data_IF_755785695436
#
_entry.id   IF_755785695436
#
_cell.length_a   1.000
_cell.length_b   1.000
_cell.length_c   1.000
_cell.angle_alpha   90.00
_cell.angle_beta   90.00
_cell.angle_gamma   90.00
#
_symmetry.space_group_name_H-M   'P 1'
#
loop_
_entity.id
_entity.type
_entity.pdbx_description
1 polymer ?
#
# COMPACT_ATOMS: atom_id res chain seq x y z
N UNK A 1 -33.39 28.69 4.06
CA UNK A 1 -33.25 27.45 2.89
C UNK A 1 -32.03 26.38 2.85
N UNK A 2 -32.17 25.26 3.17
CA UNK A 2 -31.94 24.00 3.86
C UNK A 2 -30.55 23.84 2.64
N UNK A 3 -29.76 23.44 3.36
CA UNK A 3 -28.23 23.07 3.47
C UNK A 3 -28.42 21.56 3.05
N UNK A 4 -28.26 21.18 1.81
CA UNK A 4 -27.95 19.56 1.70
C UNK A 4 -26.66 19.16 1.76
N UNK A 5 -26.87 18.80 2.78
CA UNK A 5 -25.77 17.71 3.13
C UNK A 5 -25.24 16.74 2.41
N UNK A 6 -24.51 15.90 1.39
CA UNK A 6 -23.84 15.34 0.53
C UNK A 6 -23.29 14.59 1.25
N UNK A 7 -23.76 13.76 2.84
CA UNK A 7 -23.00 12.54 2.94
C UNK A 7 -23.24 11.48 2.37
N UNK A 8 -22.64 10.69 1.53
CA UNK A 8 -22.81 9.48 0.99
C UNK A 8 -22.21 8.77 1.83
N UNK A 9 -22.67 8.62 3.46
CA UNK A 9 -22.69 7.28 4.17
C UNK A 9 -23.69 6.44 3.36
N UNK A 10 -22.53 5.51 2.59
CA UNK A 10 -22.98 4.38 2.31
C UNK A 10 -23.30 3.64 3.61
N UNK A 11 -23.91 2.91 4.23
CA UNK A 11 -24.60 2.70 5.32
C UNK A 11 -24.44 1.42 5.26
N UNK A 12 -22.47 1.26 6.58
CA UNK A 12 -22.54 -0.36 6.79
C UNK A 12 -23.65 -1.25 6.66
N UNK A 13 -24.08 -1.98 6.15
CA UNK A 13 -25.08 -3.06 6.12
C UNK A 13 -24.53 -3.39 7.48
N UNK A 14 -25.99 -3.77 8.35
CA UNK A 14 -25.59 -4.63 9.34
C UNK A 14 -25.40 -5.75 9.10
N UNK A 15 -24.05 -6.38 10.22
CA UNK A 15 -23.01 -7.53 9.98
C UNK A 15 -23.87 -8.34 10.62
N UNK A 16 -24.29 -9.48 9.61
CA UNK A 16 -25.39 -10.01 9.91
C UNK A 16 -24.44 -12.19 10.68
N UNK A 17 -25.13 -12.89 11.13
CA UNK A 17 -24.25 -13.55 11.07
C UNK A 17 -23.85 -13.91 9.53
N UNK A 18 -22.06 -15.16 10.12
CA UNK A 18 -21.00 -15.24 8.93
C UNK A 18 -21.90 -16.39 8.49
N UNK A 19 -22.23 -16.62 7.06
CA UNK A 19 -22.24 -18.04 6.55
C UNK A 19 -21.05 -18.44 5.91
N UNK A 20 -20.39 -19.69 6.28
CA UNK A 20 -19.18 -20.18 5.88
C UNK A 20 -19.27 -20.98 4.77
N UNK A 21 -18.09 -21.28 3.52
CA UNK A 21 -18.13 -22.11 2.81
C UNK A 21 -16.51 -22.86 2.66
N UNK A 22 -16.47 -24.01 2.63
CA UNK A 22 -15.12 -24.69 2.24
C UNK A 22 -14.42 -24.06 1.14
N UNK A 23 -12.87 -24.42 1.30
CA UNK A 23 -12.20 -23.70 -0.14
C UNK A 23 -12.83 -24.39 -1.42
N UNK A 24 -12.80 -26.12 -1.13
CA UNK A 24 -13.70 -26.21 -2.42
C UNK A 24 -15.08 -25.94 -3.08
N UNK A 25 -15.89 -25.56 -2.51
CA UNK A 25 -16.90 -24.64 -2.34
C UNK A 25 -17.04 -23.57 -3.01
N UNK A 26 -16.09 -22.37 -3.10
CA UNK A 26 -15.72 -21.24 -4.04
C UNK A 26 -15.75 -21.80 -5.11
N UNK A 27 -16.09 -21.08 -6.87
CA UNK A 27 -15.75 -21.05 -7.36
C UNK A 27 -14.13 -20.81 -8.19
N UNK A 28 -13.55 -20.42 -9.30
CA UNK A 28 -12.46 -20.31 -9.92
C UNK A 28 -12.12 -18.79 -9.26
N UNK A 29 -11.27 -19.11 -8.86
CA UNK A 29 -10.47 -17.16 -8.59
C UNK A 29 -10.02 -16.68 -10.15
N UNK A 30 -10.69 -16.10 -10.50
CA UNK A 30 -9.45 -14.44 -11.58
C UNK A 30 -8.94 -14.19 -10.79
N UNK A 31 -7.58 -14.66 -11.18
CA UNK A 31 -6.22 -13.85 -10.89
C UNK A 31 -6.00 -12.57 -11.07
N UNK A 32 -5.99 -12.05 -11.71
CA UNK A 32 -6.71 -11.00 -13.00
C UNK A 32 -7.85 -9.64 -12.28
N UNK A 33 -8.39 -10.16 -11.24
CA UNK A 33 -9.40 -9.26 -10.06
C UNK A 33 -8.85 -8.59 -9.75
N UNK A 34 -8.83 -6.89 -9.65
CA UNK A 34 -8.30 -6.46 -8.98
C UNK A 34 -8.77 -6.20 -8.01
N UNK A 35 -9.72 -6.78 -7.07
CA UNK A 35 -9.97 -6.94 -5.51
C UNK A 35 -9.14 -8.51 -4.82
N UNK A 36 -8.86 -9.51 -5.52
CA UNK A 36 -7.77 -10.94 -5.57
C UNK A 36 -5.99 -9.91 -5.76
N UNK A 37 -6.07 -9.67 -6.60
CA UNK A 37 -4.79 -8.87 -6.20
C UNK A 37 -4.21 -8.23 -5.43
N UNK A 38 -5.03 -7.36 -4.67
CA UNK A 38 -4.90 -5.93 -3.62
C UNK A 38 -4.82 -7.41 -2.45
N UNK A 39 -5.67 -8.74 -2.23
CA UNK A 39 -5.88 -9.05 -1.18
C UNK A 39 -4.24 -10.13 -0.85
N UNK A 40 -3.94 -10.66 -2.47
CA UNK A 40 -2.06 -10.92 -2.28
C UNK A 40 -1.39 -10.14 -2.00
N UNK A 41 -1.43 -8.89 -2.60
CA UNK A 41 -0.23 -7.96 -2.06
C UNK A 41 -0.29 -7.29 -0.82
N UNK A 42 -1.44 -7.56 -0.29
CA UNK A 42 -1.77 -7.49 1.47
C UNK A 42 -0.98 -8.18 2.09
N UNK A 43 -1.13 -9.74 1.95
CA UNK A 43 -0.67 -11.11 2.61
C UNK A 43 0.87 -10.37 2.49
N UNK A 44 1.46 -10.60 1.12
CA UNK A 44 2.87 -10.20 0.57
C UNK A 44 3.38 -9.30 1.92
N UNK A 45 3.09 -8.20 1.93
CA UNK A 45 3.29 -6.47 2.44
C UNK A 45 3.79 -7.62 3.98
N UNK A 46 2.59 -7.71 4.48
CA UNK A 46 2.78 -8.53 6.17
C UNK A 46 3.78 -9.48 5.92
N UNK A 47 3.83 -10.24 5.63
CA UNK A 47 5.02 -11.50 5.35
C UNK A 47 6.26 -11.07 5.33
N UNK A 48 6.73 -10.14 4.56
CA UNK A 48 8.04 -9.71 3.79
C UNK A 48 9.08 -8.65 5.36
N UNK A 49 8.67 -8.57 6.58
CA UNK A 49 9.77 -8.16 7.87
C UNK A 49 10.38 -9.27 8.07
N UNK A 50 11.97 -9.26 8.50
CA UNK A 50 12.69 -9.75 8.94
C UNK A 50 12.63 -10.25 10.01
N UNK A 51 12.02 -11.82 10.91
CA UNK A 51 12.62 -12.06 11.74
C UNK A 51 11.79 -11.89 12.90
N UNK A 52 11.11 -13.59 13.71
CA UNK A 52 11.32 -13.69 14.74
C UNK A 52 10.56 -15.14 14.93
N UNK A 53 11.07 -16.16 15.96
CA UNK A 53 10.00 -17.30 16.23
C UNK A 53 10.44 -18.78 15.71
N UNK A 54 10.86 -19.78 16.74
CA UNK A 54 10.80 -20.60 16.33
C UNK A 54 9.11 -21.69 16.29
N UNK A 55 9.29 -22.64 15.54
CA UNK A 55 7.95 -23.54 15.43
C UNK A 55 8.58 -24.69 15.31
N UNK A 56 7.85 -26.03 15.68
CA UNK A 56 8.69 -27.40 15.98
C UNK A 56 8.38 -28.35 14.61
N UNK A 57 8.72 -29.34 14.63
CA UNK A 57 8.85 -29.98 13.44
C UNK A 57 8.15 -30.27 12.43
N UNK A 58 7.07 -30.50 12.98
CA UNK A 58 5.60 -30.56 11.82
C UNK A 58 5.17 -29.32 10.84
N UNK A 59 5.12 -27.98 11.88
CA UNK A 59 5.09 -26.71 11.44
C UNK A 59 6.45 -26.44 10.81
N UNK A 60 7.36 -26.69 10.95
CA UNK A 60 8.53 -26.78 9.68
C UNK A 60 8.18 -26.99 8.54
N UNK A 61 7.97 -28.57 8.41
CA UNK A 61 7.49 -29.28 7.41
C UNK A 61 6.68 -28.67 6.46
N UNK A 62 5.37 -28.18 7.47
CA UNK A 62 3.81 -27.89 6.65
C UNK A 62 4.09 -26.21 5.92
N UNK A 63 5.24 -25.40 6.97
CA UNK A 63 6.06 -24.11 6.32
C UNK A 63 6.99 -24.22 5.16
N UNK A 64 7.73 -25.14 4.91
CA UNK A 64 8.68 -25.71 4.00
C UNK A 64 7.47 -26.05 2.88
N UNK A 65 6.67 -27.01 3.15
CA UNK A 65 5.63 -27.06 2.05
C UNK A 65 4.89 -25.99 1.51
N UNK A 66 4.43 -25.08 2.35
CA UNK A 66 3.71 -24.04 2.03
C UNK A 66 4.88 -23.27 1.49
N UNK A 67 5.93 -22.92 1.75
CA UNK A 67 6.60 -22.05 1.01
C UNK A 67 7.04 -22.42 -0.43
N UNK A 68 7.96 -23.65 -0.87
CA UNK A 68 7.65 -24.49 -1.80
C UNK A 68 6.98 -24.79 -2.84
N UNK A 69 5.59 -25.13 -2.23
CA UNK A 69 4.58 -25.02 -2.93
C UNK A 69 3.24 -24.10 -3.14
N UNK A 70 3.42 -23.29 -2.51
CA UNK A 70 2.34 -22.29 -2.44
C UNK A 70 3.09 -20.67 -2.68
N UNK A 71 4.13 -20.21 -1.91
CA UNK A 71 4.71 -18.84 -1.71
C UNK A 71 5.68 -18.47 -2.87
N UNK A 72 6.53 -19.47 -3.17
CA UNK A 72 7.51 -19.38 -4.18
C UNK A 72 7.81 -20.42 -5.01
N UNK A 73 6.55 -20.54 -5.73
CA UNK A 73 6.87 -21.77 -7.10
C UNK A 73 7.53 -21.53 -8.38
N UNK A 74 8.23 -19.97 -8.39
CA UNK A 74 9.14 -19.83 -9.43
C UNK A 74 10.41 -20.59 -9.16
N UNK A 75 10.89 -20.83 -10.43
CA UNK A 75 12.19 -20.97 -10.34
C UNK A 75 12.73 -23.21 -10.07
N UNK A 76 13.72 -23.40 -9.77
CA UNK A 76 13.67 -24.99 -9.89
C UNK A 76 13.75 -25.18 -8.36
N UNK A 77 13.16 -26.03 -7.37
CA UNK A 77 12.83 -26.44 -6.28
C UNK A 77 14.17 -26.32 -5.36
N UNK A 78 15.44 -26.81 -5.60
CA UNK A 78 16.62 -26.59 -5.01
C UNK A 78 16.85 -24.85 -5.11
N UNK A 79 16.78 -24.05 -5.54
CA UNK A 79 17.36 -22.75 -5.83
C UNK A 79 16.10 -22.00 -4.92
N UNK A 80 15.05 -22.49 -4.68
CA UNK A 80 13.90 -21.40 -3.63
C UNK A 80 14.12 -21.54 -2.50
N UNK A 81 15.00 -22.18 -1.49
CA UNK A 81 15.50 -21.82 -0.57
C UNK A 81 16.24 -20.69 -0.25
N UNK A 82 17.18 -19.95 -1.00
CA UNK A 82 17.49 -18.58 -1.29
C UNK A 82 17.14 -17.70 -1.93
N UNK A 83 15.67 -18.06 -2.61
CA UNK A 83 15.14 -16.90 -3.49
C UNK A 83 14.76 -16.07 -2.50
N UNK A 84 14.83 -14.63 -2.98
CA UNK A 84 14.85 -13.28 -2.81
C UNK A 84 13.22 -13.13 -2.98
N UNK A 85 12.20 -12.92 -3.17
CA UNK A 85 10.83 -13.20 -3.51
C UNK A 85 10.12 -11.79 -2.91
N UNK A 86 9.85 -11.13 -3.84
CA UNK A 86 9.67 -9.66 -4.42
C UNK A 86 7.57 -9.74 -4.93
N UNK A 87 6.93 -8.82 -4.71
CA UNK A 87 5.40 -8.87 -4.49
C UNK A 87 5.27 -9.59 -5.81
N UNK A 88 5.80 -8.95 -7.17
CA UNK A 88 5.50 -9.03 -8.33
C UNK A 88 5.43 -10.95 -8.41
N UNK A 89 6.52 -11.68 -8.03
CA UNK A 89 7.09 -13.09 -7.89
C UNK A 89 6.32 -13.21 -7.30
N UNK A 90 5.49 -13.08 -6.30
CA UNK A 90 4.56 -13.75 -5.02
C UNK A 90 3.15 -13.79 -5.51
N UNK A 91 2.67 -12.75 -6.22
CA UNK A 91 1.53 -12.94 -7.16
C UNK A 91 1.65 -13.50 -7.88
N UNK A 92 2.16 -14.05 -8.96
CA UNK A 92 2.32 -14.52 -10.24
C UNK A 92 3.01 -15.90 -9.63
N UNK A 93 3.17 -16.29 -8.50
CA UNK A 93 3.90 -17.84 -7.98
C UNK A 93 2.03 -18.38 -7.26
N UNK A 94 1.48 -17.07 -6.44
CA UNK A 94 -0.28 -17.49 -5.98
C UNK A 94 -1.13 -17.38 -7.50
N UNK A 95 -0.62 -16.76 -8.13
CA UNK A 95 -2.09 -16.94 -9.16
C UNK A 95 -1.73 -18.28 -9.78
N UNK A 96 -0.48 -18.75 -9.95
CA UNK A 96 0.00 -20.42 -10.75
C UNK A 96 -1.34 -21.43 -10.14
N UNK A 97 -1.19 -21.50 -8.78
CA UNK A 97 -1.69 -22.72 -7.49
C UNK A 97 -2.80 -22.55 -6.86
N UNK A 98 -3.36 -21.01 -6.86
CA UNK A 98 -4.51 -20.91 -6.30
C UNK A 98 -5.53 -21.41 -6.80
N UNK A 99 -5.91 -21.73 -7.99
CA UNK A 99 -7.08 -22.65 -7.86
C UNK A 99 -6.39 -23.99 -8.33
N UNK A 100 -5.53 -24.51 -8.19
CA UNK A 100 -5.12 -25.77 -8.65
C UNK A 100 -4.49 -26.54 -7.30
N UNK A 101 -3.54 -26.63 -6.83
CA UNK A 101 -2.60 -27.21 -5.13
C UNK A 101 -3.12 -26.56 -3.98
N UNK A 102 -3.17 -25.06 -4.26
CA UNK A 102 -3.65 -24.43 -3.22
C UNK A 102 -4.95 -24.58 -2.97
N UNK A 103 -5.65 -24.80 -3.74
CA UNK A 103 -7.23 -24.87 -3.27
C UNK A 103 -7.90 -26.61 -2.95
N UNK A 104 -6.59 -27.22 -3.90
CA UNK A 104 -7.05 -28.93 -3.22
C UNK A 104 -6.21 -29.02 -1.89
N UNK A 105 -5.08 -28.39 -1.66
CA UNK A 105 -4.76 -29.04 -0.11
C UNK A 105 -4.49 -28.19 1.03
N UNK A 106 -5.66 -26.74 0.59
CA UNK A 106 -5.76 -26.10 1.45
C UNK A 106 -6.62 -26.18 2.99
N UNK A 107 -6.89 -27.09 2.84
CA UNK A 107 -7.60 -27.70 3.72
C UNK A 107 -6.15 -27.99 5.02
N UNK A 108 -5.30 -28.75 4.19
CA UNK A 108 -4.06 -29.40 5.42
C UNK A 108 -3.57 -28.63 5.72
N UNK A 109 -2.75 -27.66 4.57
CA UNK A 109 -2.19 -26.64 4.52
C UNK A 109 -2.37 -24.97 5.60
N UNK A 110 -3.33 -25.14 5.53
CA UNK A 110 -3.87 -23.47 5.99
C UNK A 110 -4.78 -23.88 7.35
N UNK A 111 -5.34 -25.48 7.21
CA UNK A 111 -6.56 -25.19 8.44
C UNK A 111 -6.21 -26.02 9.27
N UNK A 112 -5.64 -27.56 8.98
CA UNK A 112 -5.33 -28.04 9.82
C UNK A 112 -3.75 -28.09 10.77
N UNK A 113 -2.96 -27.50 9.72
CA UNK A 113 -1.80 -27.54 10.13
C UNK A 113 -2.29 -26.20 11.46
N UNK A 114 -2.60 -24.87 11.37
CA UNK A 114 -2.64 -24.30 12.20
C UNK A 114 -3.81 -24.05 13.15
N UNK A 115 -5.00 -24.89 12.92
CA UNK A 115 -5.48 -25.66 14.15
C UNK A 115 -5.25 -26.75 14.81
N UNK A 116 -4.20 -27.35 14.59
CA UNK A 116 -3.76 -28.05 15.88
C UNK A 116 -2.76 -27.86 16.71
N UNK A 117 -2.12 -26.43 16.19
CA UNK A 117 -1.04 -25.33 16.61
C UNK A 117 -1.87 -24.79 17.60
N UNK A 118 -2.60 -24.26 17.52
CA UNK A 118 -3.66 -22.69 17.97
C UNK A 118 -4.42 -23.90 19.44
N UNK A 119 -5.14 -24.86 18.97
CA UNK A 119 -5.66 -25.81 20.05
C UNK A 119 -5.19 -26.28 21.03
N UNK A 120 -4.54 -25.57 21.59
CA UNK A 120 -3.57 -25.93 23.04
C UNK A 120 -4.14 -26.89 24.03
N UNK A 121 -5.03 -26.28 24.24
CA UNK A 121 -5.71 -27.38 25.48
C UNK A 121 -6.45 -28.68 24.54
N UNK A 122 -6.23 -28.78 23.50
CA UNK A 122 -7.17 -30.09 22.59
C UNK A 122 -8.18 -30.35 22.32
N UNK A 123 -9.56 -29.14 22.96
CA UNK A 123 -11.01 -29.27 22.80
C UNK A 123 -11.19 -29.73 21.68
N UNK A 124 -10.60 -29.09 21.05
CA UNK A 124 -11.09 -29.58 19.38
C UNK A 124 -11.89 -27.77 18.97
N UNK A 125 -11.55 -26.72 19.38
CA UNK A 125 -11.79 -25.42 19.13
C UNK A 125 -10.67 -24.49 19.62
N UNK A 126 -11.40 -23.78 19.48
CA UNK A 126 -10.35 -21.97 19.01
C UNK A 126 -10.99 -21.01 20.09
N UNK A 127 -10.57 -20.76 20.93
CA UNK A 127 -10.68 -19.64 21.64
C UNK A 127 -10.49 -17.97 21.16
N UNK A 128 -10.64 -17.08 21.69
CA UNK A 128 -10.53 -15.63 21.15
C UNK A 128 -8.99 -15.62 21.12
N UNK A 129 -8.07 -15.62 22.41
CA UNK A 129 -6.90 -15.18 22.20
C UNK A 129 -5.91 -16.02 21.44
N UNK A 130 -6.78 -17.94 21.50
CA UNK A 130 -6.01 -18.50 20.38
C UNK A 130 -5.79 -18.11 18.97
N UNK A 131 -6.94 -17.55 18.32
CA UNK A 131 -7.75 -17.18 16.78
C UNK A 131 -6.73 -15.48 16.49
N UNK A 132 -6.62 -14.77 17.51
CA UNK A 132 -6.04 -13.56 17.74
C UNK A 132 -4.89 -14.00 17.68
N UNK A 133 -3.80 -14.83 18.34
CA UNK A 133 -2.71 -14.99 18.81
C UNK A 133 -2.03 -15.65 17.26
N UNK A 134 -3.07 -16.62 16.38
CA UNK A 134 -2.52 -17.30 15.04
C UNK A 134 -2.07 -16.57 14.03
N UNK A 135 -3.57 -15.21 13.64
CA UNK A 135 -3.08 -14.30 13.38
C UNK A 135 -2.30 -13.62 13.29
N UNK A 136 -1.85 -13.37 14.35
CA UNK A 136 -0.67 -12.12 14.57
C UNK A 136 0.50 -12.08 14.29
N UNK A 137 0.85 -14.02 14.78
CA UNK A 137 1.51 -14.78 14.45
C UNK A 137 2.10 -14.76 12.58
N UNK A 138 0.66 -14.85 11.95
CA UNK A 138 0.69 -14.18 10.66
C UNK A 138 0.51 -13.52 10.61
N UNK A 139 0.83 -12.11 10.91
CA UNK A 139 1.30 -10.82 10.73
C UNK A 139 0.21 -10.27 10.62
N UNK A 140 -1.32 -10.92 10.42
CA UNK A 140 -2.49 -10.34 10.33
C UNK A 140 -2.77 -9.26 11.05
N UNK A 141 -4.32 -8.76 11.52
CA UNK A 141 -4.63 -7.87 12.30
C UNK A 141 -4.97 -8.52 13.57
N UNK A 142 -4.39 -8.22 14.50
CA UNK A 142 -5.16 -8.95 16.10
C UNK A 142 -6.84 -7.65 16.40
N UNK A 143 -6.84 -6.84 15.97
CA UNK A 143 -8.11 -5.87 15.91
C UNK A 143 -9.35 -6.29 14.83
N UNK A 144 -9.07 -6.70 13.84
CA UNK A 144 -9.73 -7.05 12.94
C UNK A 144 -10.11 -8.63 13.29
N UNK A 145 -9.60 -9.46 13.73
CA UNK A 145 -9.12 -10.71 14.15
C UNK A 145 -10.23 -10.69 15.63
N UNK A 146 -10.48 -9.94 16.08
CA UNK A 146 -11.46 -10.15 17.35
C UNK A 146 -12.81 -9.87 16.96
N UNK A 147 -12.70 -8.82 16.40
CA UNK A 147 -13.91 -8.35 15.27
C UNK A 147 -14.55 -9.68 14.51
N UNK A 148 -13.99 -10.27 13.96
CA UNK A 148 -14.40 -11.71 13.05
C UNK A 148 -14.54 -12.57 13.99
N UNK A 149 -13.98 -12.55 15.28
CA UNK A 149 -14.14 -13.77 16.27
C UNK A 149 -15.48 -13.70 16.36
N UNK A 150 -15.61 -12.36 16.78
CA UNK A 150 -17.28 -11.91 17.87
C UNK A 150 -18.68 -12.56 16.65
N UNK A 151 -18.21 -12.12 15.60
CA UNK A 151 -19.24 -12.13 13.99
C UNK A 151 -19.76 -13.84 14.21
N UNK A 152 -18.27 -14.83 14.18
CA UNK A 152 -18.73 -16.21 14.17
C UNK A 152 -19.23 -16.56 15.61
N UNK A 153 -18.59 -15.92 17.12
CA UNK A 153 -19.02 -16.85 18.25
C UNK A 153 -20.71 -15.84 18.04
N UNK A 154 -21.24 -15.50 17.17
CA UNK A 154 -23.26 -15.38 17.30
C UNK A 154 -24.09 -16.31 17.48
N UNK A 155 -23.48 -17.72 17.51
CA UNK A 155 -23.99 -18.81 17.68
C UNK A 155 -25.12 -18.53 18.82
N UNK A 156 -26.16 -18.57 19.09
CA UNK A 156 -26.91 -19.27 20.61
C UNK A 156 -26.99 -20.63 20.59
N UNK A 157 -25.27 -21.41 20.70
CA UNK A 157 -25.16 -22.62 21.07
C UNK A 157 -24.35 -22.47 22.94
N UNK A 158 -24.64 -22.42 23.83
CA UNK A 158 -24.20 -22.70 24.81
C UNK A 158 -23.03 -23.16 25.39
N UNK A 159 -22.93 -24.13 24.43
CA UNK A 159 -21.77 -25.05 24.88
C UNK A 159 -20.28 -24.71 23.71
N UNK A 160 -20.73 -23.74 22.94
CA UNK A 160 -19.46 -23.63 22.23
C UNK A 160 -19.65 -21.71 22.36
N UNK A 161 -20.10 -21.39 22.79
CA UNK A 161 -19.99 -19.96 23.00
C UNK A 161 -18.72 -19.19 23.70
N UNK A 162 -18.20 -18.16 22.89
CA UNK A 162 -16.70 -18.03 23.14
C UNK A 162 -15.65 -18.55 22.30
N UNK A 163 -15.80 -19.72 21.26
CA UNK A 163 -15.07 -20.35 20.77
C UNK A 163 -15.60 -20.91 19.58
N UNK A 164 -14.57 -21.25 18.48
CA UNK A 164 -14.25 -21.49 16.94
C UNK A 164 -14.75 -22.78 16.75
N UNK A 165 -15.04 -23.50 15.99
CA UNK A 165 -14.84 -24.68 15.35
C UNK A 165 -14.08 -24.80 14.34
N UNK A 166 -13.37 -25.75 13.79
CA UNK A 166 -12.82 -26.43 13.39
C UNK A 166 -13.05 -25.49 11.75
N UNK A 167 -14.65 -25.71 10.98
CA UNK A 167 -15.18 -25.23 10.34
C UNK A 167 -15.63 -23.98 9.83
N UNK A 168 -15.04 -23.06 11.58
CA UNK A 168 -15.85 -22.09 11.31
C UNK A 168 -14.24 -21.17 11.28
N UNK A 169 -13.68 -21.80 11.25
CA UNK A 169 -12.03 -21.54 10.84
C UNK A 169 -11.59 -21.64 10.03
N UNK A 170 -11.72 -22.86 9.10
CA UNK A 170 -12.01 -23.17 7.77
C UNK A 170 -12.46 -21.91 6.59
N UNK A 171 -13.95 -21.74 7.53
CA UNK A 171 -14.35 -20.88 6.47
C UNK A 171 -14.33 -19.23 6.88
N UNK A 172 -13.46 -18.98 7.73
CA UNK A 172 -12.89 -17.31 7.35
C UNK A 172 -11.58 -17.18 6.94
N UNK A 173 -10.76 -18.55 6.77
CA UNK A 173 -9.38 -18.44 6.33
C UNK A 173 -10.02 -18.32 4.49
N UNK A 174 -10.88 -19.44 4.24
CA UNK A 174 -11.00 -19.62 2.83
C UNK A 174 -11.59 -18.35 2.17
N UNK A 175 -12.77 -17.77 2.98
CA UNK A 175 -12.76 -16.30 2.62
C UNK A 175 -12.54 -15.29 2.47
N UNK A 176 -11.33 -15.43 3.19
CA UNK A 176 -10.42 -14.53 2.24
C UNK A 176 -10.04 -14.59 1.11
N UNK A 177 -9.28 -15.61 1.18
CA UNK A 177 -8.35 -16.20 -0.03
C UNK A 177 -8.97 -16.33 -1.36
N UNK A 178 -10.41 -16.97 -1.42
CA UNK A 178 -10.98 -17.26 -2.79
C UNK A 178 -12.10 -16.72 -2.76
N UNK A 179 -12.79 -15.59 -2.08
CA UNK A 179 -14.01 -14.94 -2.53
C UNK A 179 -13.17 -13.56 -3.26
N UNK A 180 -13.49 -13.42 -4.16
CA UNK A 180 -13.21 -11.96 -4.76
C UNK A 180 -13.76 -11.24 -4.41
N UNK A 181 -15.03 -10.84 -3.83
CA UNK A 181 -15.74 -9.89 -3.34
C UNK A 181 -14.82 -8.86 -2.16
N UNK A 182 -14.64 -7.64 -2.34
CA UNK A 182 -13.98 -7.10 -1.22
C UNK A 182 -14.93 -6.19 0.04
N UNK A 183 -16.15 -6.82 -0.35
CA UNK A 183 -17.06 -6.15 0.29
C UNK A 183 -17.66 -7.23 1.88
N UNK A 184 -16.80 -8.33 1.92
CA UNK A 184 -16.55 -9.54 3.03
C UNK A 184 -16.30 -8.97 4.23
N UNK A 185 -16.67 -9.46 4.89
CA UNK A 185 -16.28 -8.96 6.47
C UNK A 185 -14.79 -9.46 6.82
N UNK A 186 -14.62 -10.64 6.12
CA UNK A 186 -12.64 -11.15 6.12
C UNK A 186 -11.54 -10.43 5.33
N UNK A 187 -11.96 -9.46 5.04
CA UNK A 187 -11.41 -8.47 4.29
C UNK A 187 -10.20 -7.82 4.71
N UNK A 188 -10.40 -7.68 5.83
CA UNK A 188 -9.70 -6.96 6.46
C UNK A 188 -9.03 -7.78 7.79
N UNK A 189 -8.64 -9.08 7.50
CA UNK A 189 -7.89 -10.32 8.32
C UNK A 189 -6.60 -9.81 8.53
N UNK A 190 -6.07 -9.41 7.28
CA UNK A 190 -4.49 -9.11 7.23
C UNK A 190 -4.65 -7.44 7.30
N UNK A 191 -5.30 -6.80 7.74
CA UNK A 191 -5.11 -5.44 7.63
C UNK A 191 -6.21 -4.76 6.67
N UNK A 192 -6.15 -3.40 6.56
CA UNK A 192 -6.33 -2.61 5.38
C UNK A 192 -6.07 -3.08 3.94
N UNK A 193 -6.74 -3.22 3.18
CA UNK A 193 -6.38 -3.98 1.78
C UNK A 193 -5.13 -2.46 1.28
N UNK A 194 -4.40 -3.41 0.35
CA UNK A 194 -3.35 -2.22 -0.24
C UNK A 194 -4.22 -1.82 -1.40
N UNK A 195 -4.72 -0.51 -1.11
CA UNK A 195 -5.39 0.56 -2.43
C UNK A 195 -4.10 1.30 -3.36
N UNK A 196 -3.11 0.55 -3.18
CA UNK A 196 -1.83 0.89 -3.60
C UNK A 196 -2.19 0.48 -4.97
N UNK A 197 -2.21 1.31 -5.96
CA UNK A 197 -2.42 0.94 -7.39
C UNK A 197 -0.82 1.42 -8.13
N UNK A 198 -0.04 0.08 -8.86
CA UNK A 198 1.24 0.48 -9.25
C UNK A 198 1.11 1.60 -10.23
N UNK A 199 2.13 1.72 -10.62
CA UNK A 199 2.34 2.51 -11.78
C UNK A 199 1.44 2.21 -13.50
N UNK A 200 1.76 0.74 -13.41
CA UNK A 200 1.13 -0.03 -14.06
C UNK A 200 -0.16 0.04 -14.59
N UNK A 201 -1.15 0.44 -13.20
CA UNK A 201 -2.18 0.01 -12.94
C UNK A 201 -2.91 1.31 -13.48
N UNK A 202 -2.34 2.11 -14.37
CA UNK A 202 -2.99 3.03 -14.49
C UNK A 202 -3.18 3.37 -15.96
N UNK A 203 -3.97 3.84 -16.55
CA UNK A 203 -3.72 4.17 -18.17
C UNK A 203 -2.79 5.28 -18.50
N UNK A 204 -2.11 5.03 -19.70
CA UNK A 204 -1.65 6.35 -20.33
C UNK A 204 -2.07 7.50 -19.98
N UNK A 205 -1.38 8.69 -19.20
CA UNK A 205 -1.61 9.95 -18.93
C UNK A 205 -2.03 10.76 -19.95
N UNK A 206 -3.29 11.36 -20.04
CA UNK A 206 -3.35 12.27 -20.96
C UNK A 206 -3.13 13.27 -21.17
N UNK A 207 -2.62 13.69 -19.77
CA UNK A 207 -2.16 15.24 -19.29
C UNK A 207 -2.82 16.35 -19.59
N UNK A 208 -4.10 16.04 -19.36
CA UNK A 208 -5.13 17.36 -18.88
C UNK A 208 -5.26 18.35 -18.20
N UNK A 209 -6.18 18.93 -18.13
CA UNK A 209 -6.07 20.28 -17.74
C UNK A 209 -5.60 19.90 -16.34
N UNK A 210 -6.36 18.84 -15.56
CA UNK A 210 -6.24 18.60 -13.52
C UNK A 210 -4.99 18.19 -13.53
N UNK A 211 -4.24 17.63 -14.68
CA UNK A 211 -2.71 16.66 -14.28
C UNK A 211 -1.85 18.20 -14.72
N UNK A 212 -2.10 19.22 -15.78
CA UNK A 212 -1.02 19.62 -15.74
C UNK A 212 -1.13 21.37 -14.55
N UNK A 213 -2.67 21.65 -14.16
CA UNK A 213 -2.88 21.83 -12.87
C UNK A 213 -1.89 21.46 -11.57
N UNK A 214 -1.98 20.11 -11.41
CA UNK A 214 -0.82 19.83 -10.47
C UNK A 214 -0.03 20.10 -10.54
N UNK A 215 0.69 19.78 -12.13
CA UNK A 215 2.47 20.27 -12.37
C UNK A 215 2.86 21.16 -12.03
N UNK A 216 2.14 22.62 -12.32
CA UNK A 216 1.97 24.27 -12.13
C UNK A 216 2.02 23.64 -11.08
N UNK A 217 1.22 23.99 -10.06
CA UNK A 217 1.39 23.69 -8.32
C UNK A 217 2.77 23.74 -7.71
N UNK A 218 3.37 22.17 -8.42
CA UNK A 218 4.41 21.48 -8.16
C UNK A 218 5.63 22.56 -8.59
N UNK A 219 5.54 23.18 -9.31
CA UNK A 219 6.49 24.03 -10.35
C UNK A 219 6.62 25.55 -9.72
N UNK A 220 5.24 26.18 -9.01
CA UNK A 220 5.60 27.24 -8.06
C UNK A 220 5.60 27.02 -6.84
N UNK A 221 5.90 25.66 -6.33
CA UNK A 221 6.40 25.25 -5.00
C UNK A 221 8.19 25.00 -5.42
N UNK A 222 8.43 24.80 -6.17
CA UNK A 222 9.85 24.94 -6.40
C UNK A 222 10.85 26.08 -6.36
N UNK A 223 9.69 27.30 -7.50
CA UNK A 223 9.93 29.07 -7.84
C UNK A 223 9.77 29.32 -6.25
N UNK A 224 10.59 29.25 -5.40
CA UNK A 224 10.55 29.93 -4.32
C UNK A 224 10.94 31.48 -4.40
N UNK A 225 11.80 31.91 -5.12
CA UNK A 225 12.62 32.98 -6.05
C UNK A 225 11.08 33.66 -6.45
N UNK A 226 10.02 33.19 -6.69
CA UNK A 226 9.17 33.40 -8.42
C UNK A 226 9.76 33.80 -9.70
N UNK A 227 11.11 33.81 -10.08
CA UNK A 227 12.07 34.12 -10.86
C UNK A 227 11.13 33.57 -12.53
N UNK A 228 10.47 32.75 -12.07
CA UNK A 228 9.63 32.11 -13.36
C UNK A 228 10.43 30.84 -14.08
N UNK A 229 11.18 30.73 -13.76
CA UNK A 229 12.25 29.56 -14.35
C UNK A 229 13.12 29.11 -12.64
N UNK A 230 13.30 27.49 -12.85
CA UNK A 230 14.13 26.79 -11.90
C UNK A 230 15.16 26.02 -12.42
N UNK A 231 16.24 26.09 -11.54
CA UNK A 231 17.54 25.49 -11.53
C UNK A 231 17.55 24.37 -10.96
N UNK A 232 18.61 23.32 -11.00
CA UNK A 232 18.47 22.31 -10.04
C UNK A 232 18.96 22.40 -8.55
N UNK A 233 19.57 23.57 -8.21
CA UNK A 233 19.36 24.63 -6.93
C UNK A 233 18.36 24.39 -6.57
N UNK A 234 17.01 24.65 -7.09
CA UNK A 234 15.35 24.93 -6.22
C UNK A 234 15.28 23.70 -6.29
N UNK A 235 15.51 22.48 -6.98
CA UNK A 235 14.77 21.24 -6.60
C UNK A 235 15.58 20.88 -5.57
N UNK A 236 16.62 20.51 -5.55
CA UNK A 236 17.32 19.75 -4.06
C UNK A 236 17.41 20.34 -3.24
N UNK A 237 16.80 22.10 -3.13
CA UNK A 237 16.47 23.12 -1.72
C UNK A 237 15.46 22.04 -0.88
N UNK A 238 14.53 21.36 -1.57
CA UNK A 238 13.31 20.46 -1.23
C UNK A 238 14.11 19.65 0.05
N UNK A 239 14.93 19.33 -0.79
CA UNK A 239 15.58 18.00 0.24
C UNK A 239 16.53 18.25 1.21
N UNK A 240 17.23 19.35 0.92
CA UNK A 240 18.28 19.50 2.27
C UNK A 240 17.37 20.33 3.09
N UNK A 241 16.32 21.16 2.99
CA UNK A 241 15.12 21.18 3.90
C UNK A 241 14.95 19.86 4.37
N UNK A 242 14.30 19.31 3.86
CA UNK A 242 13.84 18.12 4.58
C UNK A 242 14.70 17.42 5.50
N UNK A 243 16.15 17.40 5.10
CA UNK A 243 17.30 16.66 5.57
C UNK A 243 17.85 17.09 6.67
N UNK A 244 17.24 18.72 6.79
CA UNK A 244 18.02 19.69 8.06
C UNK A 244 16.41 19.71 8.43
N UNK A 245 15.67 19.45 8.96
CA UNK A 245 14.72 19.29 9.61
C UNK A 245 14.31 18.19 10.01
N UNK A 246 14.66 16.84 9.52
CA UNK A 246 14.61 15.83 10.08
C UNK A 246 16.09 15.31 10.73
N UNK A 247 17.25 16.43 10.69
CA UNK A 247 18.39 15.88 11.32
C UNK A 247 18.97 14.34 10.28
N UNK A 248 18.79 13.94 9.33
CA UNK A 248 18.76 13.10 8.90
C UNK A 248 20.13 13.06 8.78
N UNK A 249 20.74 11.61 9.26
CA UNK A 249 21.65 11.36 9.02
C UNK A 249 22.70 11.37 7.71
N UNK A 250 23.95 11.30 7.62
CA UNK A 250 24.70 11.91 6.47
C UNK A 250 24.35 10.64 5.18
N UNK A 251 24.37 9.97 5.77
CA UNK A 251 23.74 9.13 4.58
C UNK A 251 22.26 8.59 3.90
N UNK A 252 21.79 8.73 4.38
CA UNK A 252 20.15 8.68 4.00
C UNK A 252 19.89 10.45 3.39
N UNK A 253 20.67 11.38 3.95
CA UNK A 253 20.43 12.91 3.11
C UNK A 253 20.93 12.69 1.80
N UNK A 254 22.26 12.06 1.71
CA UNK A 254 23.25 11.84 0.78
C UNK A 254 22.67 10.77 -0.62
N UNK A 255 21.76 9.91 -0.16
CA UNK A 255 20.84 9.24 -0.97
C UNK A 255 19.37 9.82 -1.46
N UNK A 256 19.31 10.66 -0.57
CA UNK A 256 18.27 11.92 -1.35
C UNK A 256 18.44 12.38 -2.09
N UNK A 257 19.76 12.81 -1.76
CA UNK A 257 20.03 14.15 -2.59
C UNK A 257 20.63 13.45 -3.93
N UNK A 258 21.14 12.16 -4.62
CA UNK A 258 21.19 11.38 -5.21
C UNK A 258 20.29 11.32 -6.01
N UNK A 259 18.96 10.99 -5.74
CA UNK A 259 17.85 10.19 -5.93
C UNK A 259 17.45 11.69 -6.81
N UNK A 260 17.19 13.27 -6.52
CA UNK A 260 16.82 14.32 -6.69
C UNK A 260 17.90 14.46 -8.06
N UNK A 261 18.80 14.54 -8.03
CA UNK A 261 20.02 14.92 -8.53
C UNK A 261 19.78 13.96 -10.01
N UNK A 262 19.78 12.75 -9.79
CA UNK A 262 19.28 11.71 -11.15
C UNK A 262 18.05 12.46 -11.63
N UNK A 263 16.93 12.43 -11.38
CA UNK A 263 15.73 13.44 -11.72
C UNK A 263 15.63 14.31 -12.06
N UNK A 264 16.83 15.47 -12.08
CA UNK A 264 17.24 16.55 -12.51
C UNK A 264 17.96 16.55 -13.94
N UNK A 265 18.66 14.95 -13.46
CA UNK A 265 19.88 15.40 -15.21
C UNK A 265 19.47 14.91 -16.12
N UNK A 266 18.36 13.58 -15.48
CA UNK A 266 18.01 12.66 -16.63
C UNK A 266 16.54 13.08 -17.68
N UNK A 267 15.66 14.25 -16.41
CA UNK A 267 14.56 13.82 -17.03
C UNK A 267 14.10 15.44 -16.63
N UNK A 268 14.39 16.28 -15.77
CA UNK A 268 13.85 17.48 -15.61
C UNK A 268 14.95 18.86 -16.58
N UNK A 269 15.82 18.26 -16.73
CA UNK A 269 16.85 19.20 -17.38
C UNK A 269 16.80 18.99 -18.76
N UNK A 270 16.38 18.38 -19.51
CA UNK A 270 16.93 17.26 -20.82
C UNK A 270 15.83 18.08 -21.93
N UNK A 271 16.27 18.24 -23.14
CA UNK A 271 15.89 18.48 -24.22
C UNK A 271 15.62 17.87 -25.19
N UNK A 272 14.95 18.06 -26.17
CA UNK A 272 14.53 16.96 -27.35
C UNK A 272 16.16 16.34 -28.04
N UNK A 273 17.05 16.92 -28.16
CA UNK A 273 18.16 16.34 -28.51
C UNK A 273 19.07 16.27 -27.54
N UNK A 274 18.49 15.58 -26.26
CA UNK A 274 19.69 15.14 -25.02
C UNK A 274 20.86 16.42 -24.51
N UNK A 275 20.42 17.35 -24.59
CA UNK A 275 20.98 18.79 -24.00
C UNK A 275 20.25 18.89 -22.53
N UNK A 276 21.35 19.39 -22.26
CA UNK A 276 20.85 19.64 -20.45
C UNK A 276 20.06 21.41 -20.74
N UNK A 277 18.99 21.96 -20.17
CA UNK A 277 19.03 23.50 -19.45
C UNK A 277 19.31 24.01 -18.66
N UNK A 278 20.23 24.88 -18.37
CA UNK A 278 20.48 25.58 -17.63
C UNK A 278 19.24 25.65 -16.16
N UNK A 279 18.16 26.56 -16.73
CA UNK A 279 17.59 26.80 -16.28
C UNK A 279 16.12 26.62 -17.24
N UNK A 280 14.93 26.12 -16.32
CA UNK A 280 13.53 25.27 -16.61
C UNK A 280 12.83 26.68 -16.91
N UNK A 281 11.76 27.02 -17.69
CA UNK A 281 10.15 27.52 -17.62
C UNK A 281 9.70 26.33 -17.27
N UNK A 282 8.06 27.00 -16.70
CA UNK A 282 6.71 26.18 -16.55
C UNK A 282 6.63 25.76 -17.47
N UNK A 283 6.84 25.65 -18.70
CA UNK A 283 6.48 25.22 -20.09
C UNK A 283 7.12 23.74 -20.24
N UNK A 284 8.25 24.03 -20.10
CA UNK A 284 9.69 23.02 -20.20
C UNK A 284 9.25 21.66 -19.41
N UNK A 285 9.37 22.59 -17.81
CA UNK A 285 8.92 21.46 -17.24
C UNK A 285 7.70 20.96 -17.13
N UNK A 286 6.64 21.22 -17.13
CA UNK A 286 5.01 20.61 -17.81
C UNK A 286 5.45 19.82 -18.68
N UNK A 287 6.20 20.03 -20.13
CA UNK A 287 6.54 19.11 -21.08
C UNK A 287 7.40 17.94 -21.00
N UNK A 288 8.02 18.22 -20.01
CA UNK A 288 9.53 17.16 -19.49
C UNK A 288 9.02 16.14 -18.47
N UNK A 289 7.87 16.92 -17.38
CA UNK A 289 7.31 16.02 -16.70
C UNK A 289 6.20 15.02 -17.23
N UNK A 290 5.64 15.59 -18.43
CA UNK A 290 4.96 14.57 -19.44
C UNK A 290 5.46 13.43 -19.62
N UNK A 291 6.51 13.65 -20.75
CA UNK A 291 7.64 12.96 -21.30
C UNK A 291 8.25 11.89 -19.99
N UNK A 292 8.62 12.01 -19.04
CA UNK A 292 8.96 11.40 -17.88
C UNK A 292 7.72 10.15 -17.36
N UNK A 293 6.62 10.78 -17.15
CA UNK A 293 5.28 9.59 -16.26
C UNK A 293 4.70 8.86 -17.51
N UNK A 294 4.77 9.22 -18.66
CA UNK A 294 4.54 8.83 -19.80
C UNK A 294 5.75 7.61 -21.05
N UNK A 295 7.25 7.67 -20.30
CA UNK A 295 8.08 7.35 -20.54
C UNK A 295 8.55 6.32 -19.50
N UNK A 296 9.57 5.63 -20.45
CA UNK A 296 11.16 5.14 -19.45
C UNK A 296 10.60 4.94 -17.40
N UNK A 297 10.66 6.38 -17.10
CA UNK A 297 10.43 6.37 -15.42
C UNK A 297 9.22 6.23 -14.84
N UNK A 298 8.04 5.85 -15.96
CA UNK A 298 7.02 5.61 -15.23
C UNK A 298 6.96 4.40 -13.74
N UNK A 299 7.65 3.58 -14.45
CA UNK A 299 7.65 2.30 -13.47
C UNK A 299 8.79 2.28 -12.49
N UNK A 300 9.54 3.35 -12.02
CA UNK A 300 10.23 4.05 -11.17
C UNK A 300 9.93 5.33 -10.25
N UNK A 301 8.14 5.78 -10.35
CA UNK A 301 7.37 6.91 -9.92
C UNK A 301 7.32 6.59 -8.08
N UNK A 302 7.07 5.53 -7.84
CA UNK A 302 6.80 4.98 -6.65
C UNK A 302 7.99 4.64 -5.82
N UNK A 303 9.42 3.96 -6.44
CA UNK A 303 10.65 3.82 -6.01
C UNK A 303 11.20 5.07 -5.88
N UNK A 304 10.97 6.24 -6.09
CA UNK A 304 11.30 7.90 -6.07
C UNK A 304 10.28 8.21 -4.89
N UNK A 305 8.80 8.47 -4.82
CA UNK A 305 8.09 7.81 -3.52
C UNK A 305 8.85 7.60 -2.29
N UNK A 306 8.97 6.36 -2.31
CA UNK A 306 9.73 5.42 -1.42
C UNK A 306 11.11 6.38 -0.75
N UNK A 307 11.77 6.71 -1.84
CA UNK A 307 13.38 7.47 -1.45
C UNK A 307 12.55 8.88 -0.60
N UNK A 308 11.21 9.17 -0.55
CA UNK A 308 10.82 10.46 0.12
C UNK A 308 10.83 9.86 2.04
N UNK A 309 9.38 9.06 1.47
CA UNK A 309 8.75 8.45 2.65
C UNK A 309 10.36 7.41 3.69
N UNK A 310 11.31 7.20 3.27
CA UNK A 310 12.46 7.09 4.01
C UNK A 310 13.01 8.18 4.73
N UNK A 311 13.44 9.00 3.84
CA UNK A 311 14.04 10.43 4.20
C UNK A 311 12.49 11.00 5.72
N UNK A 312 11.44 10.75 5.73
CA UNK A 312 9.97 11.17 6.39
C UNK A 312 10.41 10.70 7.52
N UNK A 313 9.87 9.05 7.31
CA UNK A 313 9.87 8.18 8.53
C UNK A 313 11.42 8.15 9.20
N UNK A 314 11.89 9.21 10.36
CA UNK A 314 12.84 9.11 10.72
C UNK A 314 13.14 7.98 11.29
N UNK A 315 12.45 7.77 13.17
CA UNK A 315 12.14 6.76 13.26
C UNK A 315 12.71 5.55 13.34
N UNK A 316 11.97 5.20 11.65
CA UNK A 316 12.26 3.95 10.86
C UNK A 316 10.84 2.98 11.65
N UNK A 317 10.05 3.64 11.93
CA UNK A 317 8.90 2.85 12.42
C UNK A 317 7.91 2.01 11.16
N UNK A 318 7.92 2.59 9.92
CA UNK A 318 7.06 2.19 8.80
C UNK A 318 5.94 3.01 8.82
N UNK A 319 5.67 3.88 9.44
CA UNK A 319 4.89 4.61 9.28
C UNK A 319 5.24 6.20 9.49
N UNK A 320 4.42 7.26 9.03
CA UNK A 320 4.91 8.82 8.99
C UNK A 320 3.52 9.12 10.14
N UNK A 321 4.01 10.01 11.29
CA UNK A 321 3.37 10.92 12.16
C UNK A 321 3.27 12.15 11.45
N UNK A 322 2.15 12.62 12.51
CA UNK A 322 1.55 14.19 11.70
C UNK A 322 2.68 15.08 11.81
N UNK A 323 3.93 15.03 12.76
CA UNK A 323 4.56 15.91 12.99
C UNK A 323 5.77 15.78 11.95
N UNK A 324 5.82 14.85 11.93
CA UNK A 324 6.83 13.82 10.20
C UNK A 324 6.35 14.40 9.32
N UNK A 325 5.16 14.30 8.51
CA UNK A 325 4.59 14.63 7.34
C UNK A 325 4.62 16.07 7.31
N UNK A 326 4.14 16.76 8.57
CA UNK A 326 4.09 18.48 8.40
C UNK A 326 5.50 18.83 7.50
N UNK A 327 7.04 18.12 8.42
CA UNK A 327 8.01 18.13 8.21
C UNK A 327 8.35 18.10 6.51
N UNK A 328 7.50 17.47 5.83
CA UNK A 328 7.90 16.80 4.23
C UNK A 328 7.22 18.14 3.93
N UNK A 329 5.63 18.33 4.28
CA UNK A 329 4.75 19.48 3.13
C UNK A 329 5.72 20.94 3.67
N UNK A 330 6.10 21.30 4.74
CA UNK A 330 7.00 22.60 5.08
C UNK A 330 8.64 22.56 4.02
N UNK A 331 9.13 21.19 3.32
CA UNK A 331 10.14 20.84 2.84
C UNK A 331 9.66 21.88 1.22
N UNK A 332 8.15 21.33 1.18
CA UNK A 332 7.31 21.65 0.00
C UNK A 332 7.12 22.84 -0.07
N UNK A 333 7.33 23.65 1.21
CA UNK A 333 6.38 25.27 1.02
C UNK A 333 4.47 24.97 1.18
N UNK A 334 4.39 24.10 1.53
CA UNK A 334 2.78 23.42 1.97
C UNK A 334 2.57 24.66 3.40
N UNK A 335 1.40 25.07 2.81
CA UNK A 335 0.65 25.59 4.25
C UNK A 335 0.15 25.17 5.49
N UNK A 336 0.58 24.76 6.71
CA UNK A 336 0.16 24.13 7.94
C UNK A 336 -1.39 23.37 7.62
N UNK A 337 -2.14 24.50 7.49
CA UNK A 337 -3.77 23.95 7.49
C UNK A 337 -4.01 23.12 6.37
N UNK A 338 -3.39 23.26 5.41
CA UNK A 338 -3.37 22.26 4.03
C UNK A 338 -2.54 20.75 4.30
N UNK A 339 -1.47 21.16 4.92
CA UNK A 339 -1.26 19.55 5.38
C UNK A 339 -1.80 18.53 6.40
N UNK A 340 -2.16 19.53 7.47
CA UNK A 340 -3.29 18.75 8.39
C UNK A 340 -4.79 18.31 8.06
N UNK A 341 -5.04 18.74 7.16
CA UNK A 341 -6.24 18.31 5.74
C UNK A 341 -5.59 17.38 5.13
N UNK A 342 -4.60 17.76 4.62
CA UNK A 342 -4.21 16.14 3.57
C UNK A 342 -3.49 15.35 4.49
N UNK A 343 -3.26 15.68 5.26
CA UNK A 343 -2.76 14.63 6.61
C UNK A 343 -4.11 13.44 6.54
N UNK A 344 -5.22 14.00 7.04
CA UNK A 344 -6.50 13.37 7.37
C UNK A 344 -7.18 12.76 6.11
N UNK A 345 -6.76 13.07 4.85
CA UNK A 345 -6.94 12.34 3.90
C UNK A 345 -6.07 11.35 3.98
N UNK A 346 -4.52 10.92 3.88
CA UNK A 346 -3.79 9.91 3.88
C UNK A 346 -4.17 9.00 4.68
N UNK A 347 -4.42 9.49 5.85
CA UNK A 347 -5.02 8.39 7.45
C UNK A 347 -6.52 8.27 6.75
N UNK A 348 -6.36 6.96 5.67
CA UNK A 348 -7.86 6.26 5.66
C UNK A 348 -8.28 5.54 6.57
N UNK A 349 -7.28 4.41 6.95
CA UNK A 349 -7.83 3.75 8.46
C UNK A 349 -8.06 4.68 10.26
N UNK A 350 -7.65 5.65 9.99
CA UNK A 350 -8.00 6.68 10.70
C UNK A 350 -7.13 6.36 12.34
N UNK A 351 -6.13 5.26 12.36
CA UNK A 351 -5.20 5.23 13.24
C UNK A 351 -4.17 6.20 13.28
N UNK A 352 -3.78 7.24 13.13
CA UNK A 352 -3.32 8.68 13.49
C UNK A 352 -1.92 8.88 12.90
N UNK A 353 -1.53 7.82 11.86
CA UNK A 353 -0.24 7.46 11.64
C UNK A 353 -0.87 7.94 9.83
N UNK A 354 0.00 8.03 8.97
CA UNK A 354 0.48 7.34 7.53
C UNK A 354 1.27 6.39 7.48
N UNK A 355 0.71 5.24 6.57
CA UNK A 355 1.72 4.31 6.42
C UNK A 355 2.27 4.14 4.94
N UNK A 356 3.58 3.30 4.92
CA UNK A 356 3.76 3.78 3.36
C UNK A 356 3.04 3.15 1.93
N UNK A 357 2.00 2.60 2.01
CA UNK A 357 0.91 2.61 1.38
C UNK A 357 -0.19 3.72 0.83
N UNK A 358 -0.57 4.28 2.21
CA UNK A 358 -1.38 5.58 2.01
C UNK A 358 -0.44 6.87 1.45
N UNK A 359 0.78 6.56 1.57
CA UNK A 359 1.45 7.97 1.07
C UNK A 359 1.72 7.29 -0.31
N UNK A 360 2.63 6.32 -1.01
CA UNK A 360 2.30 6.11 -1.92
C UNK A 360 1.15 5.72 -2.94
N UNK A 361 0.11 5.82 -2.30
CA UNK A 361 -1.10 5.35 -2.95
C UNK A 361 -1.58 7.10 -3.43
N UNK A 362 -0.88 7.76 -2.55
CA UNK A 362 -1.66 9.46 -2.76
C UNK A 362 -0.30 10.10 -3.74
N UNK A 363 0.74 9.42 -3.39
CA UNK A 363 1.99 10.26 -4.47
C UNK A 363 2.21 9.67 -5.58
N UNK A 364 1.80 8.25 -6.05
CA UNK A 364 1.37 8.16 -7.45
C UNK A 364 0.34 7.93 -8.23
N UNK A 365 -1.14 8.21 -7.21
CA UNK A 365 -2.09 9.17 -7.87
C UNK A 365 -2.11 10.58 -8.07
N UNK A 366 -1.27 11.36 -7.38
CA UNK A 366 -0.76 12.29 -7.63
C UNK A 366 -0.13 13.05 -9.06
N UNK A 367 0.76 12.22 -9.33
CA UNK A 367 1.43 12.29 -10.90
C UNK A 367 0.64 11.48 -11.83
N UNK A 368 0.21 10.15 -11.92
CA UNK A 368 -0.40 9.48 -12.76
C UNK A 368 -2.22 9.03 -12.48
N UNK A 369 -2.59 9.80 -11.54
CA UNK A 369 -3.97 10.07 -12.26
C UNK A 369 -4.72 11.25 -12.29
N UNK A 370 -5.98 11.35 -13.06
CA UNK A 370 -5.95 12.28 -13.66
C UNK A 370 -7.56 12.43 -13.36
N UNK A 371 -8.19 11.88 -12.45
CA UNK A 371 -10.07 12.35 -11.39
C UNK A 371 -9.54 13.61 -11.10
N UNK A 372 -10.24 14.59 -11.46
CA UNK A 372 -10.86 15.72 -11.04
C UNK A 372 -11.09 15.92 -9.11
N UNK A 373 -11.76 14.28 -9.53
CA UNK A 373 -12.37 14.41 -8.01
C UNK A 373 -11.52 13.56 -6.98
N UNK A 374 -10.39 13.28 -7.37
CA UNK A 374 -9.42 12.94 -6.99
C UNK A 374 -8.93 13.74 -4.99
N UNK A 375 -9.07 13.08 -4.11
CA UNK A 375 -8.72 13.97 -3.33
C UNK A 375 -7.60 14.07 -2.90
N UNK A 376 -6.35 12.80 -3.04
CA UNK A 376 -5.06 13.28 -3.30
C UNK A 376 -4.22 14.36 -4.45
N UNK A 377 -5.31 14.45 -5.29
CA UNK A 377 -5.15 15.92 -6.29
C UNK A 377 -4.28 17.10 -5.31
N UNK A 378 -4.32 16.95 -4.42
CA UNK A 378 -4.00 18.65 -3.48
C UNK A 378 -2.71 17.88 -2.88
N UNK A 379 -2.24 16.97 -3.05
CA UNK A 379 -0.62 16.49 -1.82
C UNK A 379 0.26 17.67 -1.73
N UNK A 380 0.65 18.52 -2.97
CA UNK A 380 1.79 19.92 -2.82
C UNK A 380 0.52 20.86 -2.44
N UNK A 381 -0.65 20.74 -2.13
CA UNK A 381 -1.66 22.03 -1.50
C UNK A 381 -2.43 22.09 -2.69
N UNK A 382 -3.30 23.49 -2.92
CA UNK A 382 -4.58 23.62 -3.61
C UNK A 382 -4.06 23.54 -5.16
N UNK A 383 -4.76 22.82 -6.26
CA UNK A 383 -4.24 22.89 -7.92
C UNK A 383 -4.26 24.06 -7.83
N UNK A 384 -3.46 24.69 -9.13
CA UNK A 384 -3.30 25.77 -9.51
C UNK A 384 -3.49 25.62 -11.18
N UNK A 385 -4.81 25.97 -11.81
CA UNK A 385 -5.28 25.76 -13.05
C UNK A 385 -4.68 27.41 -14.18
N UNK A 386 -4.53 28.27 -13.80
CA UNK A 386 -4.10 29.34 -14.29
C UNK A 386 -2.46 29.47 -14.27
N UNK A 387 -1.74 29.98 -15.69
CA UNK A 387 -0.52 30.12 -15.96
C UNK A 387 -0.37 31.86 -14.83
N UNK A 388 0.63 31.79 -14.59
CA UNK A 388 1.47 33.25 -14.47
C UNK A 388 0.69 34.56 -15.21
N UNK A 389 0.18 35.76 -15.09
CA UNK A 389 0.02 36.40 -15.71
C UNK A 389 1.60 36.72 -16.02
N UNK A 390 1.54 36.98 -17.47
CA UNK A 390 3.02 37.85 -18.06
C UNK A 390 4.22 37.10 -18.61
N UNK A 391 4.28 35.69 -18.90
CA UNK A 391 4.87 34.82 -19.24
C UNK A 391 5.08 34.59 -20.93
#
# INVERSE_FOLDING_TARGET
MSRQSFCSDVPLSPRGPMTFTPAVGYPEVNVEAPGWIRKMRTVFRRLDTNGHGYLGDQVVQNMVHLWYGVICTIGEEHTRTNAQLNEPMFIEAMSKCINTTFKEEFKTIMVDTFFDLVDTDHDGLIALNEFVGIIDAWRGNPKEAELIFRLVDNNNDKDKKGKMSKEQFEGVIAQYFFNEDIKVQTVKLWGALINYKRPEDYPECECGPTWEGKMRTMFRRLDINQAGKLRCHDFIQIGRSLAARNHLVKHKADALMRSMLDIWVHYFSVDKDTNHFNELTEKQFIHNMRDMINGDFRHQIDQFGWTFFKAVDIEGTGYISMTEYRNLQEAWHVGRGEAEGMFKVLDTDKDGKISSDEYLSAWVEYFLGEDHNSPYKTFFGPVIFKPAQGQ
#
